data_IF_837176523899
#
_entry.id   IF_837176523899
#
_cell.length_a   1.000
_cell.length_b   1.000
_cell.length_c   1.000
_cell.angle_alpha   90.00
_cell.angle_beta   90.00
_cell.angle_gamma   90.00
#
_symmetry.space_group_name_H-M   'P 1'
#
loop_
_entity.id
_entity.type
_entity.pdbx_description
1 polymer ?
#
# COMPACT_ATOMS: atom_id res chain seq x y z
N UNK A 1 -20.51 6.62 9.76
CA UNK A 1 -19.57 6.28 10.01
C UNK A 1 -18.23 6.85 10.95
N UNK A 2 -18.78 8.16 11.07
CA UNK A 2 -18.04 8.81 12.36
C UNK A 2 -17.91 8.95 13.25
N UNK A 3 -19.11 8.15 13.92
CA UNK A 3 -19.42 7.61 15.10
C UNK A 3 -18.70 6.66 15.97
N UNK A 4 -17.87 5.71 15.33
CA UNK A 4 -17.65 4.44 15.69
C UNK A 4 -15.51 4.68 15.74
N UNK A 5 -15.12 5.94 15.34
CA UNK A 5 -13.91 5.76 15.54
C UNK A 5 -13.69 6.78 16.03
N UNK A 6 -12.43 7.53 16.76
CA UNK A 6 -11.84 7.79 17.76
C UNK A 6 -10.34 8.66 16.23
N UNK A 7 -11.04 10.06 16.27
CA UNK A 7 -10.27 10.84 15.01
C UNK A 7 -9.29 11.87 15.59
N UNK A 8 -10.01 11.99 17.28
CA UNK A 8 -9.71 12.87 17.96
C UNK A 8 -7.98 13.20 18.33
N UNK A 9 -8.11 11.82 19.24
CA UNK A 9 -6.36 11.62 19.42
C UNK A 9 -6.17 10.49 19.28
N UNK A 10 -5.63 10.12 17.84
CA UNK A 10 -5.09 8.69 17.22
C UNK A 10 -4.27 8.86 17.78
N UNK A 11 -2.94 7.76 17.97
CA UNK A 11 -1.42 7.57 18.09
C UNK A 11 -1.07 8.01 16.63
N UNK A 12 -0.55 9.05 16.80
CA UNK A 12 0.65 9.39 15.76
C UNK A 12 2.25 8.51 15.49
N UNK A 13 2.72 7.79 14.75
CA UNK A 13 3.66 7.27 14.91
C UNK A 13 5.02 7.24 13.93
N UNK A 14 6.00 7.09 14.36
CA UNK A 14 6.92 7.16 13.56
C UNK A 14 7.72 6.05 13.29
N UNK A 15 8.23 5.48 11.87
CA UNK A 15 9.10 4.27 11.97
C UNK A 15 10.34 4.66 11.55
N UNK A 16 11.69 4.47 12.12
CA UNK A 16 12.84 4.94 11.22
C UNK A 16 13.29 3.88 10.11
N UNK A 17 13.52 5.06 8.74
CA UNK A 17 14.35 4.08 7.88
C UNK A 17 15.05 4.86 7.30
N UNK A 18 15.74 3.96 6.19
CA UNK A 18 17.24 4.24 5.28
C UNK A 18 17.24 5.77 4.88
N UNK A 19 15.92 6.77 4.45
CA UNK A 19 15.76 7.80 4.15
C UNK A 19 14.98 8.84 4.93
N UNK A 20 15.24 9.01 6.10
CA UNK A 20 14.51 9.34 7.27
C UNK A 20 13.37 8.57 8.12
N UNK A 21 12.45 8.89 9.08
CA UNK A 21 11.27 8.54 9.47
C UNK A 21 9.39 8.70 8.20
N UNK A 22 9.12 7.28 8.68
CA UNK A 22 8.11 7.10 8.04
C UNK A 22 6.87 7.15 8.93
N UNK A 23 6.02 8.14 8.58
CA UNK A 23 5.09 8.99 9.99
C UNK A 23 3.57 8.00 9.29
N UNK A 24 3.03 8.06 10.14
CA UNK A 24 1.11 7.94 10.17
C UNK A 24 0.38 7.78 11.34
N UNK A 25 -0.64 7.42 11.51
CA UNK A 25 -2.01 7.50 12.47
C UNK A 25 -2.16 5.95 12.44
N UNK A 26 -2.10 5.66 13.33
CA UNK A 26 -3.44 4.26 13.89
C UNK A 26 -4.48 5.04 14.23
N UNK A 27 -5.55 3.98 13.44
CA UNK A 27 -6.51 4.07 13.66
C UNK A 27 -7.72 2.99 14.41
N UNK A 28 -8.03 3.40 15.08
CA UNK A 28 -8.83 2.34 15.82
C UNK A 28 -10.46 2.39 15.81
N UNK A 29 -10.97 1.22 15.47
CA UNK A 29 -12.18 1.11 15.31
C UNK A 29 -12.88 -0.13 15.73
N UNK A 30 -14.04 -0.67 16.25
CA UNK A 30 -15.17 -1.52 16.35
C UNK A 30 -14.49 -3.32 16.47
N UNK A 31 -13.95 -3.27 15.39
CA UNK A 31 -13.35 -4.39 14.53
C UNK A 31 -11.52 -4.32 14.89
N UNK A 32 -11.18 -3.04 15.00
CA UNK A 32 -9.78 -3.53 15.14
C UNK A 32 -9.19 -2.31 15.02
N UNK A 33 -7.89 -2.26 13.72
CA UNK A 33 -7.00 -1.65 13.83
C UNK A 33 -6.54 -1.29 12.20
N UNK A 34 -6.50 0.01 11.59
CA UNK A 34 -5.67 0.43 10.19
C UNK A 34 -5.04 1.64 10.72
N UNK A 35 -4.22 1.49 9.26
CA UNK A 35 -3.15 2.37 9.58
C UNK A 35 -3.35 3.74 8.30
N UNK A 36 -3.05 5.00 8.69
CA UNK A 36 -3.26 6.32 8.12
C UNK A 36 -2.27 6.34 7.60
N UNK A 37 -1.58 6.31 6.48
CA UNK A 37 0.02 7.08 5.76
C UNK A 37 0.15 7.17 4.62
N UNK A 38 -0.54 8.07 4.49
CA UNK A 38 -0.38 8.70 2.84
C UNK A 38 1.11 9.45 3.01
N UNK A 39 1.47 9.73 1.56
CA UNK A 39 2.26 10.25 0.99
C UNK A 39 2.62 12.17 1.59
N UNK A 40 3.48 12.50 2.13
CA UNK A 40 3.66 13.75 2.05
C UNK A 40 3.10 14.85 1.28
N UNK A 41 3.44 14.61 0.00
CA UNK A 41 2.32 15.29 -0.78
C UNK A 41 1.16 14.93 -1.16
N UNK A 42 0.54 14.27 -1.06
CA UNK A 42 -0.70 13.91 -0.87
C UNK A 42 -1.71 14.78 -1.11
N UNK A 43 -3.01 15.21 -1.80
CA UNK A 43 -3.89 16.16 -1.54
C UNK A 43 -5.06 15.48 -0.55
N UNK A 44 -5.45 16.51 -0.39
CA UNK A 44 -6.79 15.93 0.63
C UNK A 44 -7.75 14.94 0.27
N UNK A 45 -8.09 15.16 -1.18
CA UNK A 45 -8.96 13.45 -1.94
C UNK A 45 -8.05 12.54 -1.84
N UNK A 46 -6.84 12.68 -1.96
CA UNK A 46 -6.32 11.14 -2.02
C UNK A 46 -5.60 11.31 -0.40
N UNK A 47 -5.53 11.65 0.51
CA UNK A 47 -5.64 11.58 1.59
C UNK A 47 -7.10 11.13 2.15
N UNK A 48 -8.49 11.20 1.81
CA UNK A 48 -9.31 10.77 1.87
C UNK A 48 -9.56 9.85 1.62
N UNK A 49 -9.14 8.79 0.43
CA UNK A 49 -8.77 7.52 0.26
C UNK A 49 -7.98 6.82 1.43
N UNK A 50 -7.05 6.72 1.65
CA UNK A 50 -5.95 6.45 2.48
C UNK A 50 -7.08 6.35 3.73
N UNK A 51 -7.54 7.45 4.39
CA UNK A 51 -8.42 7.53 5.75
C UNK A 51 -9.37 6.13 4.96
N UNK A 52 -10.19 6.34 4.14
CA UNK A 52 -11.28 5.08 3.67
C UNK A 52 -10.33 3.79 3.73
N UNK A 53 -9.29 3.51 3.35
CA UNK A 53 -8.50 2.29 3.67
C UNK A 53 -8.26 2.01 5.08
N UNK A 54 -7.70 3.17 5.86
CA UNK A 54 -8.06 2.93 7.69
C UNK A 54 -8.55 2.52 8.26
N UNK A 55 -9.78 3.13 7.65
CA UNK A 55 -11.00 2.75 8.49
C UNK A 55 -11.79 1.40 7.76
N UNK A 56 -11.20 1.00 6.89
CA UNK A 56 -12.05 -0.39 6.52
C UNK A 56 -12.19 -1.78 7.78
N UNK A 57 -10.64 -1.84 7.80
CA UNK A 57 -10.30 -3.02 8.52
C UNK A 57 -10.37 -2.82 10.23
N UNK A 58 -10.66 -1.51 10.57
CA UNK A 58 -11.27 -0.83 11.92
C UNK A 58 -12.45 -1.28 12.18
N UNK A 59 -13.52 -0.98 10.75
CA UNK A 59 -15.35 -1.00 10.81
C UNK A 59 -16.00 -2.14 10.75
N UNK A 60 -15.46 -2.35 9.05
CA UNK A 60 -16.02 -3.35 8.51
C UNK A 60 -14.92 -4.30 8.50
N UNK A 61 -13.92 -4.68 8.40
CA UNK A 61 -12.97 -5.93 8.09
C UNK A 61 -13.11 -6.27 6.47
N UNK A 62 -12.34 -6.65 6.42
CA UNK A 62 -12.06 -7.28 4.69
C UNK A 62 -12.96 -8.35 4.24
N UNK A 63 -13.16 -8.37 3.06
CA UNK A 63 -13.70 -9.73 2.45
C UNK A 63 -13.06 -10.82 2.54
N UNK A 64 -13.80 -11.86 2.36
CA UNK A 64 -13.20 -13.35 2.71
C UNK A 64 -11.93 -13.53 1.85
N UNK A 65 -10.67 -14.07 2.36
CA UNK A 65 -9.77 -14.35 1.38
C UNK A 65 -10.12 -15.43 0.84
N UNK A 66 -9.46 -15.78 -0.58
CA UNK A 66 -9.29 -17.32 -1.16
C UNK A 66 -8.22 -17.61 -1.23
N UNK A 67 -7.37 -17.39 -0.07
CA UNK A 67 -6.07 -17.50 -0.11
C UNK A 67 -5.82 -17.29 1.46
N UNK A 68 -4.92 -18.61 1.90
CA UNK A 68 -4.65 -18.21 3.44
C UNK A 68 -2.86 -17.43 3.44
N UNK A 69 -2.12 -17.67 2.41
CA UNK A 69 -0.44 -17.05 2.70
C UNK A 69 -1.05 -16.13 0.78
N UNK A 70 -0.17 -15.42 0.41
CA UNK A 70 0.18 -14.74 -0.31
C UNK A 70 1.95 -14.51 -1.07
N UNK A 71 2.47 -14.69 -2.40
CA UNK A 71 3.78 -15.25 -2.76
C UNK A 71 4.36 -13.46 -2.43
N UNK A 72 5.50 -13.28 -1.94
CA UNK A 72 6.21 -12.50 -2.17
C UNK A 72 7.50 -12.22 -2.82
N UNK A 73 7.27 -11.12 -3.96
CA UNK A 73 9.15 -10.99 -4.50
C UNK A 73 9.47 -9.69 -3.80
N UNK A 74 10.60 -10.20 -3.12
CA UNK A 74 11.59 -9.14 -1.96
C UNK A 74 12.56 -8.36 -3.56
N UNK A 75 12.18 -8.81 -4.50
CA UNK A 75 13.48 -8.24 -5.27
C UNK A 75 13.12 -7.81 -6.40
N UNK A 76 11.46 -7.71 -6.43
CA UNK A 76 10.81 -6.70 -8.16
C UNK A 76 11.45 -5.16 -8.22
N UNK A 77 12.36 -5.55 -9.38
CA UNK A 77 13.17 -3.96 -9.54
C UNK A 77 11.46 -2.97 -9.89
N UNK A 78 11.40 -1.53 -9.32
CA UNK A 78 10.77 -0.61 -9.76
C UNK A 78 11.49 0.15 -10.68
N UNK A 79 10.67 0.82 -11.91
CA UNK A 79 11.54 1.86 -12.62
C UNK A 79 10.87 2.89 -12.68
N UNK A 80 11.55 3.78 -12.33
CA UNK A 80 10.87 5.67 -12.57
C UNK A 80 11.27 5.61 -14.17
N UNK A 81 10.38 6.71 -14.65
CA UNK A 81 10.13 6.75 -16.14
C UNK A 81 10.38 8.34 -15.96
N UNK A 82 11.61 8.74 -15.43
CA UNK A 82 11.70 10.26 -16.27
C UNK A 82 12.27 10.66 -18.00
N UNK A 83 12.73 9.24 -18.78
CA UNK A 83 12.87 9.50 -19.60
C UNK A 83 13.05 7.71 -20.62
N UNK A 84 12.47 7.91 -21.24
CA UNK A 84 11.61 6.88 -21.91
C UNK A 84 13.02 5.83 -22.50
N UNK A 85 13.96 5.93 -23.06
CA UNK A 85 14.65 5.72 -23.63
C UNK A 85 15.77 4.64 -22.44
N UNK A 86 15.83 5.63 -21.28
CA UNK A 86 16.54 4.94 -20.14
C UNK A 86 15.96 4.14 -19.42
N UNK A 87 14.48 4.06 -19.20
CA UNK A 87 13.41 2.64 -18.69
C UNK A 87 13.92 1.74 -19.59
N UNK A 88 13.50 1.79 -20.75
CA UNK A 88 13.66 1.09 -21.47
C UNK A 88 14.76 0.01 -21.49
N UNK A 89 16.16 0.71 -21.64
CA UNK A 89 17.34 0.05 -21.60
C UNK A 89 17.80 -0.21 -20.09
N UNK A 90 17.49 0.27 -18.88
CA UNK A 90 17.26 -0.01 -17.74
C UNK A 90 16.61 -1.71 -17.35
N UNK A 91 14.79 -1.67 -17.93
CA UNK A 91 14.21 -3.13 -18.23
C UNK A 91 15.07 -3.98 -18.96
N UNK A 92 15.77 -3.84 -20.40
CA UNK A 92 16.18 -4.99 -20.90
C UNK A 92 17.68 -5.71 -19.91
N UNK A 93 18.12 -4.86 -18.87
CA UNK A 93 19.43 -4.85 -17.96
C UNK A 93 18.94 -6.26 -17.31
N UNK A 94 17.68 -6.14 -16.76
CA UNK A 94 17.18 -6.87 -15.71
C UNK A 94 17.07 -8.35 -16.45
N UNK A 95 18.10 -9.59 -15.55
CA UNK A 95 17.65 -10.88 -16.18
C UNK A 95 16.40 -11.04 -15.80
N UNK A 96 15.56 -11.90 -15.80
CA UNK A 96 14.46 -12.66 -15.87
C UNK A 96 13.32 -12.01 -14.78
N UNK A 97 12.99 -10.93 -15.50
CA UNK A 97 12.10 -10.18 -14.92
C UNK A 97 10.75 -10.45 -15.80
N UNK A 98 9.57 -11.26 -14.64
CA UNK A 98 7.94 -11.20 -15.26
C UNK A 98 7.18 -10.41 -15.59
N UNK A 99 7.33 -8.82 -14.90
CA UNK A 99 6.49 -7.95 -15.02
C UNK A 99 7.54 -6.57 -14.55
N UNK A 100 7.67 -5.79 -15.73
CA UNK A 100 7.91 -4.01 -15.19
C UNK A 100 7.30 -3.45 -15.13
N UNK A 101 7.33 -2.92 -13.65
CA UNK A 101 6.46 -1.79 -12.88
C UNK A 101 7.15 -0.23 -13.25
N UNK A 102 6.20 0.35 -13.87
CA UNK A 102 6.83 1.59 -13.98
C UNK A 102 6.22 2.37 -13.05
N UNK A 103 6.94 3.15 -12.55
CA UNK A 103 6.15 4.34 -11.54
C UNK A 103 6.94 5.52 -11.62
N UNK A 104 6.08 6.70 -11.25
CA UNK A 104 6.63 8.52 -11.59
C UNK A 104 6.68 8.55 -13.34
N UNK A 105 5.34 7.80 -14.04
CA UNK A 105 5.10 7.88 -15.60
C UNK A 105 3.83 8.49 -15.80
N UNK A 106 3.80 9.09 -16.59
CA UNK A 106 1.92 9.33 -17.44
C UNK A 106 1.85 8.12 -18.45
N UNK A 107 0.90 7.98 -18.74
CA UNK A 107 -0.08 7.20 -19.34
C UNK A 107 0.89 7.14 -20.88
N UNK A 108 1.25 7.87 -21.83
CA UNK A 108 1.92 8.25 -22.64
C UNK A 108 3.22 7.57 -22.35
N UNK A 109 4.40 8.42 -21.41
CA UNK A 109 5.53 7.31 -21.40
C UNK A 109 5.20 5.66 -21.46
N UNK A 110 4.27 5.02 -20.75
CA UNK A 110 4.06 4.05 -19.87
C UNK A 110 3.74 3.10 -21.52
N UNK A 111 3.18 4.36 -22.27
CA UNK A 111 2.87 3.36 -23.35
C UNK A 111 4.00 3.08 -24.45
N UNK A 112 5.19 4.15 -24.77
CA UNK A 112 6.11 4.19 -25.08
C UNK A 112 7.67 3.28 -25.04
N UNK A 113 7.09 2.99 -23.87
CA UNK A 113 8.24 2.30 -22.56
C UNK A 113 7.65 0.49 -23.15
N UNK A 114 5.91 0.06 -23.11
CA UNK A 114 5.44 -0.85 -23.22
C UNK A 114 5.38 -1.23 -24.78
N UNK A 115 5.86 -0.50 -25.42
CA UNK A 115 6.17 -0.99 -27.37
C UNK A 115 7.35 -1.12 -27.48
N UNK A 116 8.46 -1.11 -26.55
CA UNK A 116 9.76 -1.30 -27.16
C UNK A 116 10.47 -2.27 -25.50
N UNK A 117 9.50 -2.97 -24.98
CA UNK A 117 10.28 -3.95 -24.26
C UNK A 117 9.44 -5.17 -24.59
N UNK A 118 10.18 -6.76 -24.11
CA UNK A 118 9.34 -7.73 -24.38
C UNK A 118 8.63 -8.02 -23.19
N UNK A 119 8.69 -7.92 -22.04
CA UNK A 119 7.79 -8.00 -20.70
C UNK A 119 6.54 -7.27 -20.46
N UNK A 120 5.97 -8.09 -20.16
CA UNK A 120 4.59 -6.87 -19.42
C UNK A 120 4.82 -5.91 -18.59
N UNK A 121 4.36 -4.60 -19.21
CA UNK A 121 4.40 -3.32 -18.15
C UNK A 121 3.40 -3.39 -17.44
N UNK A 122 3.74 -2.77 -15.80
CA UNK A 122 2.33 -2.76 -14.71
C UNK A 122 2.80 -1.03 -14.49
N UNK A 123 1.58 -0.67 -14.31
CA UNK A 123 1.54 0.61 -14.11
C UNK A 123 0.27 1.00 -12.86
N UNK A 124 0.62 2.21 -12.26
CA UNK A 124 -0.71 2.06 -10.92
C UNK A 124 -1.78 2.77 -11.58
N UNK A 125 -2.90 2.13 -11.08
CA UNK A 125 -4.40 1.85 -11.39
C UNK A 125 -4.46 3.55 -11.33
N UNK A 126 -4.03 4.33 -11.11
CA UNK A 126 -4.68 6.01 -11.68
C UNK A 126 -3.90 6.45 -13.05
N UNK A 127 -2.89 5.86 -13.13
CA UNK A 127 -2.21 6.22 -14.51
C UNK A 127 -2.95 5.69 -15.49
N UNK A 128 -3.98 3.90 -15.48
CA UNK A 128 -4.83 3.99 -16.19
C UNK A 128 -6.11 4.54 -16.52
N UNK A 129 -6.44 5.50 -15.70
CA UNK A 129 -7.47 6.27 -15.43
C UNK A 129 -7.28 7.29 -17.14
N UNK A 130 -6.08 7.75 -17.34
CA UNK A 130 -6.11 8.48 -18.21
C UNK A 130 -6.20 7.73 -19.85
N UNK A 131 -5.29 6.46 -19.63
CA UNK A 131 -5.70 5.41 -20.72
C UNK A 131 -5.15 4.17 -20.40
N UNK A 132 -6.52 3.26 -20.35
CA UNK A 132 -6.28 1.92 -19.86
C UNK A 132 -5.41 1.13 -20.79
N UNK A 133 -4.88 1.35 -21.69
CA UNK A 133 -4.06 0.67 -23.23
C UNK A 133 -2.62 0.81 -22.62
N UNK A 134 -2.87 1.93 -21.85
CA UNK A 134 -1.23 2.34 -21.61
C UNK A 134 -0.10 1.37 -21.13
N UNK A 135 -0.58 0.22 -20.32
CA UNK A 135 -0.15 -0.94 -19.77
C UNK A 135 -0.58 -2.42 -20.07
N UNK A 136 0.38 -3.64 -19.60
CA UNK A 136 -0.79 -4.83 -19.76
C UNK A 136 -1.37 -5.49 -18.60
N UNK A 137 -0.54 -4.63 -17.03
CA UNK A 137 -0.84 -5.17 -15.51
C UNK A 137 -1.41 -3.45 -14.96
N UNK A 138 -2.67 -4.14 -13.99
CA UNK A 138 -2.79 -3.28 -13.04
C UNK A 138 -1.63 -3.20 -11.88
N UNK A 139 -1.15 -2.35 -11.44
CA UNK A 139 -0.39 -2.44 -9.88
C UNK A 139 -1.81 -1.87 -9.03
N UNK A 140 -2.22 -2.42 -8.23
CA UNK A 140 -3.15 -2.41 -7.23
C UNK A 140 -2.22 -2.02 -5.09
N UNK A 141 -3.00 -0.63 -4.96
CA UNK A 141 -2.27 -0.67 -3.55
C UNK A 141 -3.79 -0.10 -2.65
N UNK A 142 -3.87 -0.59 -1.94
CA UNK A 142 -5.20 -0.39 -0.55
C UNK A 142 -5.09 0.83 -0.43
N UNK A 143 -4.02 2.23 0.01
CA UNK A 143 -3.94 3.18 0.53
C UNK A 143 -4.76 3.82 -0.27
N UNK A 144 -3.90 4.07 -1.94
CA UNK A 144 -4.69 5.22 -2.77
C UNK A 144 -5.87 4.90 -3.13
N UNK A 145 -5.67 3.51 -3.47
CA UNK A 145 -7.63 3.30 -3.95
C UNK A 145 -8.30 3.16 -3.12
N UNK A 146 -8.14 3.35 -1.55
CA UNK A 146 -9.17 3.54 -0.53
C UNK A 146 -9.85 1.86 0.10
N UNK A 147 -9.26 1.30 0.41
CA UNK A 147 -8.99 -0.23 0.87
C UNK A 147 -9.40 -1.11 0.16
N UNK A 148 -9.56 -2.31 0.53
CA UNK A 148 -9.28 -3.73 0.17
C UNK A 148 -10.96 -4.16 -0.95
N UNK A 149 -12.04 -3.51 -0.47
CA UNK A 149 -13.42 -3.63 -1.45
C UNK A 149 -12.92 -3.19 -2.65
N UNK A 150 -12.44 -2.03 -2.64
CA UNK A 150 -12.22 -0.41 -4.12
C UNK A 150 -11.23 -1.09 -4.48
N UNK A 151 -9.96 -1.44 -3.80
CA UNK A 151 -8.79 -2.38 -5.13
C UNK A 151 -9.41 -3.71 -5.33
N UNK A 152 -10.52 -4.33 -5.15
CA UNK A 152 -11.26 -5.39 -5.67
C UNK A 152 -11.80 -5.35 -7.25
N UNK A 153 -12.86 -4.31 -6.87
CA UNK A 153 -13.82 -3.12 -7.76
C UNK A 153 -13.08 -2.67 -8.47
N UNK A 154 -11.41 -1.88 -8.49
CA UNK A 154 -10.77 -1.40 -9.75
C UNK A 154 -9.84 -2.66 -10.39
N UNK A 155 -9.80 -3.63 -10.22
CA UNK A 155 -9.46 -4.61 -10.30
C UNK A 155 -10.16 -5.43 -11.90
N UNK A 156 -11.37 -5.63 -11.15
CA UNK A 156 -12.75 -6.27 -11.89
C UNK A 156 -12.64 -5.25 -13.01
N UNK A 157 -13.83 -3.96 -12.60
CA UNK A 157 -13.63 -2.78 -13.81
C UNK A 157 -12.35 -2.67 -15.19
N UNK A 158 -11.08 -3.05 -14.36
CA UNK A 158 -10.31 -2.74 -15.78
C UNK A 158 -9.71 -3.88 -15.74
N UNK A 159 -10.43 -4.99 -15.88
CA UNK A 159 -10.37 -6.46 -16.39
C UNK A 159 -8.92 -6.93 -16.56
N UNK A 160 -7.57 -6.55 -16.01
CA UNK A 160 -6.13 -6.73 -16.20
C UNK A 160 -5.62 -7.54 -15.11
N UNK A 161 -4.55 -8.33 -15.46
CA UNK A 161 -3.88 -8.93 -14.68
C UNK A 161 -3.62 -8.16 -13.38
N UNK A 162 -3.46 -8.75 -12.30
CA UNK A 162 -3.30 -7.70 -11.37
C UNK A 162 -1.75 -7.90 -10.37
N UNK A 163 -1.24 -6.62 -10.25
CA UNK A 163 -0.04 -6.74 -9.50
C UNK A 163 -0.05 -6.01 -8.11
N UNK A 164 -0.03 -6.99 -6.86
CA UNK A 164 -0.73 -5.83 -5.54
C UNK A 164 0.64 -5.89 -5.29
N UNK A 165 0.97 -4.01 -5.24
CA UNK A 165 1.91 -3.54 -4.42
C UNK A 165 1.85 -2.98 -2.86
N UNK A 166 2.67 -3.45 -2.13
CA UNK A 166 2.86 -2.78 -0.71
C UNK A 166 2.87 -1.43 -0.61
N UNK A 167 1.99 -0.70 0.54
CA UNK A 167 1.94 0.64 0.44
C UNK A 167 1.88 1.17 1.95
N UNK A 168 1.60 0.05 3.13
CA UNK A 168 1.46 0.32 4.69
C UNK A 168 3.56 0.01 4.62
N UNK A 169 3.22 1.55 5.75
CA UNK A 169 4.73 1.59 6.62
C UNK A 169 4.69 0.57 8.07
N UNK A 170 3.71 -0.02 8.28
CA UNK A 170 3.66 -0.84 9.38
C UNK A 170 3.04 -1.80 8.90
N UNK A 171 3.16 -3.29 9.93
CA UNK A 171 2.21 -4.26 9.46
C UNK A 171 0.52 -4.49 9.77
N UNK A 172 0.50 -3.43 10.18
CA UNK A 172 -0.90 -2.59 10.50
C UNK A 172 -1.67 -2.44 9.25
N UNK A 173 -0.37 -1.97 8.14
CA UNK A 173 -1.15 -0.97 6.93
C UNK A 173 -0.66 -2.06 5.70
N UNK A 174 0.30 -2.85 6.21
CA UNK A 174 0.94 -3.83 5.02
C UNK A 174 -0.45 -5.32 4.96
N UNK A 175 -0.85 -4.91 6.24
CA UNK A 175 -2.01 -6.02 6.18
C UNK A 175 -3.05 -6.41 5.30
N UNK A 176 -3.81 -4.73 5.11
CA UNK A 176 -4.83 -4.25 3.92
C UNK A 176 -3.58 -4.44 2.80
N UNK A 177 -3.05 -4.76 2.12
CA UNK A 177 -2.21 -5.04 0.85
C UNK A 177 -2.31 -6.90 1.05
N UNK A 178 -1.99 -7.10 1.77
CA UNK A 178 -2.16 -8.46 1.80
C UNK A 178 -3.43 -9.07 1.59
N UNK A 179 -4.44 -8.94 2.18
CA UNK A 179 -5.78 -8.67 2.48
C UNK A 179 -6.74 -9.09 0.91
N UNK A 180 -5.93 -7.75 0.02
CA UNK A 180 -5.95 -7.02 -0.83
C UNK A 180 -5.94 -8.36 -1.76
N UNK A 181 -4.33 -8.93 -1.54
CA UNK A 181 -3.91 -10.11 -2.57
C UNK A 181 -4.31 -11.27 -2.16
N UNK A 182 -4.94 -11.89 -1.12
CA UNK A 182 -5.86 -12.53 -1.06
C UNK A 182 -7.22 -12.82 -1.19
N UNK A 183 -7.93 -11.64 -1.12
CA UNK A 183 -9.30 -11.90 -1.76
C UNK A 183 -9.33 -11.80 -3.18
N UNK A 184 -8.25 -11.28 -4.30
CA UNK A 184 -8.54 -11.53 -5.84
C UNK A 184 -8.49 -12.62 -6.35
N UNK A 185 -9.26 -12.53 -7.21
CA UNK A 185 -9.68 -14.44 -7.72
C UNK A 185 -8.33 -15.22 -8.34
N UNK A 186 -7.66 -13.92 -8.97
CA UNK A 186 -6.45 -14.43 -9.40
C UNK A 186 -5.33 -13.61 -9.35
N UNK A 187 -3.54 -14.11 -9.02
CA UNK A 187 -2.88 -13.69 -8.35
C UNK A 187 -1.19 -14.02 -9.03
N UNK A 188 -1.77 -13.27 -10.32
CA UNK A 188 -0.25 -14.27 -11.53
C UNK A 188 0.92 -13.75 -11.01
N UNK A 189 1.08 -12.78 -9.78
CA UNK A 189 2.39 -12.09 -9.68
C UNK A 189 2.59 -12.44 -8.13
N UNK A 190 3.72 -12.20 -7.89
CA UNK A 190 4.06 -12.21 -6.86
C UNK A 190 4.91 -10.87 -6.08
N UNK A 191 3.67 -10.67 -4.68
CA UNK A 191 3.47 -8.86 -4.30
C UNK A 191 4.08 -8.57 -3.76
N UNK A 192 4.43 -7.17 -3.13
CA UNK A 192 4.99 -6.33 -2.41
C UNK A 192 5.82 -5.22 -3.14
N UNK A 193 7.24 -4.85 -2.49
CA UNK A 193 7.77 -5.30 -1.70
C UNK A 193 7.77 -5.17 -0.18
N UNK A 194 8.09 -6.34 0.73
CA UNK A 194 7.73 -6.12 2.24
C UNK A 194 8.52 -5.09 2.74
N UNK A 195 8.32 -4.23 2.97
CA UNK A 195 9.12 -2.78 3.90
C UNK A 195 10.51 -3.21 4.96
N UNK A 196 11.46 -2.90 4.42
CA UNK A 196 12.67 -3.47 4.74
C UNK A 196 12.71 -3.09 6.64
N UNK A 197 12.34 -2.18 6.77
CA UNK A 197 12.42 -1.43 8.40
C UNK A 197 11.47 -2.50 9.09
N UNK A 198 10.64 -3.20 8.70
CA UNK A 198 9.43 -3.95 9.53
C UNK A 198 10.45 -4.89 10.76
N UNK A 199 11.74 -5.16 10.40
CA UNK A 199 12.37 -6.18 11.37
C UNK A 199 12.57 -5.79 12.17
N UNK A 200 13.02 -4.10 12.43
CA UNK A 200 13.52 -3.22 13.31
C UNK A 200 12.39 -2.47 14.07
N UNK A 201 11.36 -2.01 12.99
CA UNK A 201 10.99 -0.91 13.12
C UNK A 201 9.20 -0.88 12.89
N UNK A 202 8.44 -1.55 13.49
CA UNK A 202 6.82 -2.20 13.70
C UNK A 202 6.20 -1.91 14.62
N UNK A 203 5.06 -1.60 14.99
CA UNK A 203 4.09 -0.92 15.99
C UNK A 203 3.26 -2.52 16.37
N UNK A 204 3.65 -3.85 16.17
CA UNK A 204 2.71 -4.50 16.23
C UNK A 204 4.21 -5.90 16.87
N UNK A 205 3.70 -6.62 18.21
CA UNK A 205 4.88 -7.83 18.52
C UNK A 205 5.57 -8.20 17.11
N UNK A 206 6.65 -9.24 17.68
CA UNK A 206 7.51 -9.30 16.37
C UNK A 206 7.25 -10.71 16.14
N UNK A 207 6.29 -11.46 17.02
CA UNK A 207 5.36 -12.89 16.52
C UNK A 207 4.45 -12.37 15.33
N UNK A 208 3.79 -11.32 15.04
CA UNK A 208 2.69 -10.51 13.85
C UNK A 208 3.56 -9.56 13.08
N UNK A 209 4.26 -9.12 13.06
CA UNK A 209 5.34 -8.73 12.16
C UNK A 209 5.19 -9.41 11.16
N UNK A 210 4.88 -8.56 10.13
CA UNK A 210 4.53 -9.07 8.56
C UNK A 210 5.80 -8.87 7.68
N UNK A 211 6.90 -9.52 7.96
CA UNK A 211 8.26 -10.36 7.44
C UNK A 211 7.73 -11.44 6.84
N UNK A 212 8.53 -11.44 5.40
CA UNK A 212 8.44 -12.19 4.49
C UNK A 212 9.16 -13.64 5.46
N UNK A 213 8.44 -14.78 5.55
CA UNK A 213 9.21 -16.35 5.59
C UNK A 213 8.68 -17.02 4.65
N UNK A 214 9.66 -18.05 4.04
CA UNK A 214 9.56 -18.90 3.14
C UNK A 214 9.17 -18.31 1.58
N UNK A 215 9.07 -17.12 1.51
CA UNK A 215 8.83 -15.99 0.38
C UNK A 215 7.08 -16.37 0.34
N UNK A 216 6.58 -15.68 1.20
CA UNK A 216 5.06 -15.55 1.42
C UNK A 216 5.29 -14.64 2.97
N UNK A 217 3.81 -14.28 3.02
CA UNK A 217 3.12 -13.48 4.25
C UNK A 217 1.71 -14.00 4.11
N UNK A 218 1.33 -14.39 5.71
CA UNK A 218 0.17 -14.79 5.84
C UNK A 218 -1.39 -14.21 5.59
N UNK A 219 -2.22 -14.18 5.14
CA UNK A 219 -3.48 -13.46 4.84
C UNK A 219 -4.23 -13.84 6.13
N UNK A 220 -4.15 -13.33 7.28
CA UNK A 220 -4.84 -12.88 8.21
C UNK A 220 -6.63 -11.97 7.97
N UNK A 221 -7.72 -12.80 8.73
CA UNK A 221 -8.90 -12.15 8.27
C UNK A 221 -8.78 -10.77 8.92
N UNK A 222 -8.31 -9.78 9.78
CA UNK A 222 -8.19 -8.61 10.43
C UNK A 222 -6.52 -8.18 10.48
N UNK A 223 -5.87 -7.35 10.90
CA UNK A 223 -4.66 -6.70 11.50
C UNK A 223 -4.18 -7.44 12.51
N UNK A 224 -3.30 -7.32 12.41
CA UNK A 224 -2.73 -7.40 14.22
C UNK A 224 -3.03 -5.99 14.93
N UNK A 225 -3.43 -6.08 16.22
CA UNK A 225 -3.37 -5.16 17.25
C UNK A 225 -2.28 -4.64 17.52
N UNK A 226 -1.60 -3.09 17.68
CA UNK A 226 -0.15 -2.43 18.09
C UNK A 226 -0.10 -3.19 19.14
N UNK A 227 1.46 -3.74 19.58
CA UNK A 227 1.90 -4.13 20.96
C UNK A 227 2.12 -2.64 21.73
N UNK A 228 1.77 -2.58 22.76
CA UNK A 228 1.71 -1.30 23.82
C UNK A 228 2.89 -0.86 23.85
N UNK A 229 4.09 -2.04 24.53
CA UNK A 229 5.58 -1.20 24.61
C UNK A 229 6.15 -0.80 22.98
N UNK A 230 5.95 -1.39 21.96
CA UNK A 230 6.61 -1.21 20.41
C UNK A 230 6.04 -0.15 20.63
N UNK A 231 4.28 0.57 20.20
CA UNK A 231 3.98 1.64 19.88
C UNK A 231 4.25 2.74 21.05
N UNK A 232 4.55 2.35 22.57
CA UNK A 232 5.11 3.59 22.91
C UNK A 232 6.67 4.09 22.49
N UNK A 233 7.40 3.00 21.94
CA UNK A 233 8.61 3.03 21.16
C UNK A 233 8.41 3.91 19.74
N UNK A 234 7.29 3.66 19.16
CA UNK A 234 7.68 4.88 18.09
C UNK A 234 6.73 5.62 17.78
N UNK A 235 5.83 6.01 19.08
CA UNK A 235 4.84 6.91 19.56
C UNK A 235 5.76 8.63 18.90
N UNK A 236 5.09 9.32 18.48
CA UNK A 236 5.44 10.48 18.21
C UNK A 236 4.93 10.97 19.81
N UNK A 237 5.74 12.19 20.09
CA UNK A 237 5.68 12.76 21.25
C UNK A 237 5.83 14.76 20.72
N UNK A 238 6.29 14.84 19.49
CA UNK A 238 6.45 16.16 19.11
C UNK A 238 4.97 16.90 19.10
N UNK A 239 4.87 17.98 19.33
CA UNK A 239 3.33 18.82 19.48
C UNK A 239 2.88 19.54 18.08
N UNK A 240 4.05 19.44 17.50
CA UNK A 240 3.91 20.04 16.44
C UNK A 240 3.79 19.10 15.13
N UNK A 241 4.60 18.00 14.94
CA UNK A 241 4.33 16.63 14.07
C UNK A 241 2.94 16.50 14.29
N UNK A 242 2.48 16.13 15.71
CA UNK A 242 1.06 15.66 16.16
C UNK A 242 0.07 16.52 15.53
N UNK A 243 0.63 17.95 15.99
CA UNK A 243 -0.85 18.94 15.33
C UNK A 243 -0.93 18.62 13.27
N UNK A 244 0.68 18.27 13.16
CA UNK A 244 0.19 18.57 11.53
C UNK A 244 -0.49 17.27 11.02
N UNK A 245 -0.14 15.99 11.48
CA UNK A 245 -0.84 15.05 11.07
C UNK A 245 -2.48 15.06 11.60
N UNK A 246 -2.91 15.41 12.64
CA UNK A 246 -4.36 15.53 13.30
C UNK A 246 -4.90 16.19 12.28
N UNK A 247 -4.03 17.15 11.80
CA UNK A 247 -5.07 18.29 10.65
C UNK A 247 -5.07 17.88 9.44
N UNK A 248 -4.43 16.81 8.56
CA UNK A 248 -4.38 16.29 7.80
C UNK A 248 -5.14 15.23 8.13
N UNK A 249 -5.41 14.87 8.94
CA UNK A 249 -6.33 13.38 9.14
C UNK A 249 -8.24 14.21 8.98
N UNK A 250 -7.77 15.81 10.03
CA UNK A 250 -9.19 16.23 10.06
C UNK A 250 -9.59 16.58 8.72
N UNK A 251 -8.78 17.48 7.52
CA UNK A 251 -9.08 17.45 6.43
C UNK A 251 -9.63 16.46 5.45
N UNK A 252 -8.73 15.32 5.36
CA UNK A 252 -9.33 14.06 4.54
C UNK A 252 -10.55 13.74 5.05
N UNK A 253 -10.84 13.65 6.71
CA UNK A 253 -11.98 12.76 7.38
C UNK A 253 -13.37 14.20 6.71
N UNK A 254 -13.32 15.22 6.71
CA UNK A 254 -14.36 16.30 6.22
C UNK A 254 -14.37 15.67 4.39
N UNK A 255 -14.14 15.11 3.84
CA UNK A 255 -14.37 14.79 2.49
C UNK A 255 -15.34 13.02 2.15
N UNK A 256 -15.38 12.68 3.68
CA UNK A 256 -15.69 11.07 4.11
C UNK A 256 -17.40 11.62 4.37
#
# INVERSE_FOLDING_TARGET
>A
MRTLIDLDDPPVFAVPTARGPRYGVLVEGPQGWGEFSPPASASDELAARWLTAAMEPSTVGWPDALRGRVPIDAGRPVVAVDDVDAAVARIRRLPDLDVAHLVDCTAEQATQVRRRVDVPVAVDADVLADDPRCADVVALRCGPLGGVRRGMRRAEQLGLPALVVFSGVTSIGLASDVALAAALPDLPYACGPVPPWLRDGDVVSSARSLITADGYLPAAPMPAGPDAARLAQFRVTDAGIIAQWRDVLRRAAALL
#
